data_IF_896943679071
#
_entry.id   IF_896943679071
#
_cell.length_a   1.000
_cell.length_b   1.000
_cell.length_c   1.000
_cell.angle_alpha   90.00
_cell.angle_beta   90.00
_cell.angle_gamma   90.00
#
_symmetry.space_group_name_H-M   'P 1'
#
loop_
_entity.id
_entity.type
_entity.pdbx_description
1 polymer ?
#
# COMPACT_ATOMS: atom_id res chain seq x y z
N UNK A 1 6.68 -0.85 -28.17
CA UNK A 1 6.39 -1.80 -26.99
C UNK A 1 5.35 -1.41 -26.30
N UNK A 2 4.31 -2.44 -25.73
CA UNK A 2 2.96 -2.51 -25.05
C UNK A 2 3.58 -1.63 -23.64
N UNK A 3 3.37 -0.83 -22.98
CA UNK A 3 3.33 -0.25 -21.83
C UNK A 3 2.87 -0.84 -20.67
N UNK A 4 3.99 -1.10 -19.54
CA UNK A 4 3.59 -1.89 -18.49
C UNK A 4 2.87 -1.15 -17.91
N UNK A 5 1.96 -1.59 -16.83
CA UNK A 5 0.94 -1.08 -15.36
C UNK A 5 1.31 -2.11 -14.63
N UNK A 6 1.82 -3.56 -14.54
CA UNK A 6 1.84 -4.26 -13.59
C UNK A 6 2.57 -4.49 -12.64
N UNK A 7 3.97 -3.26 -12.29
CA UNK A 7 4.08 -2.47 -10.96
C UNK A 7 3.56 -1.56 -10.42
N UNK A 8 2.01 -0.84 -11.30
CA UNK A 8 1.31 -0.01 -10.15
C UNK A 8 0.14 -1.31 -9.14
N UNK A 9 0.36 -1.92 -9.28
CA UNK A 9 -0.17 -3.30 -7.78
C UNK A 9 1.48 -2.80 -6.97
N UNK A 10 1.99 -2.50 -7.02
CA UNK A 10 3.04 -2.54 -6.19
C UNK A 10 3.36 -1.06 -5.90
N UNK A 11 3.01 -0.08 -6.37
CA UNK A 11 3.00 1.96 -5.83
C UNK A 11 2.92 2.07 -4.49
N UNK A 12 2.26 1.29 -3.55
CA UNK A 12 1.88 1.48 -2.27
C UNK A 12 3.32 1.32 -1.82
N UNK A 13 4.04 -0.33 -1.81
CA UNK A 13 5.32 -0.22 -1.31
C UNK A 13 6.53 0.88 -1.88
N UNK A 14 6.46 1.12 -3.19
CA UNK A 14 7.90 1.58 -3.57
C UNK A 14 7.26 3.43 -2.78
N UNK A 15 6.19 3.93 -3.41
CA UNK A 15 5.93 5.16 -2.45
C UNK A 15 6.31 5.16 -1.39
N UNK A 16 5.88 3.78 -0.20
CA UNK A 16 6.57 3.91 1.05
C UNK A 16 8.03 4.39 0.89
N UNK A 17 8.93 3.49 -0.09
CA UNK A 17 10.32 3.19 0.22
C UNK A 17 10.67 5.23 0.41
N UNK A 18 10.07 5.43 -1.04
CA UNK A 18 10.54 6.81 -1.40
C UNK A 18 10.11 8.08 -0.05
N UNK A 19 9.38 7.91 0.63
CA UNK A 19 8.85 9.02 1.96
C UNK A 19 9.60 8.24 2.95
N UNK A 20 10.37 6.78 2.99
CA UNK A 20 11.77 6.75 3.88
C UNK A 20 12.70 7.44 3.53
N UNK A 21 13.46 7.40 1.89
CA UNK A 21 14.34 8.46 1.86
C UNK A 21 14.95 9.12 2.26
N UNK A 22 14.02 10.45 3.29
CA UNK A 22 14.32 11.45 3.35
C UNK A 22 15.79 11.35 4.68
N UNK A 23 16.63 11.66 3.98
CA UNK A 23 17.99 12.60 5.10
C UNK A 23 19.52 11.29 4.15
N UNK A 24 18.81 10.07 3.51
CA UNK A 24 20.20 9.52 3.12
C UNK A 24 21.02 9.70 1.91
N UNK A 25 20.24 10.29 1.12
CA UNK A 25 20.90 10.61 -0.54
C UNK A 25 21.96 12.00 -0.36
N UNK A 26 22.47 12.29 1.04
CA UNK A 26 23.59 13.29 0.79
C UNK A 26 24.53 12.20 1.44
N UNK A 27 24.34 10.70 1.57
CA UNK A 27 25.82 10.02 1.56
C UNK A 27 26.77 9.69 0.43
N UNK A 28 28.01 9.74 0.92
CA UNK A 28 28.67 9.28 0.09
C UNK A 28 28.88 8.50 -1.50
N UNK A 29 28.19 7.47 -0.64
CA UNK A 29 28.20 6.09 -1.74
C UNK A 29 27.09 6.06 -2.48
N UNK A 30 26.30 7.44 -2.63
CA UNK A 30 25.11 7.88 -3.78
C UNK A 30 25.52 9.00 -4.45
N UNK A 31 26.56 10.07 -3.59
CA UNK A 31 26.72 11.68 -4.30
C UNK A 31 28.31 11.47 -5.07
N UNK A 32 29.04 10.36 -4.69
CA UNK A 32 29.87 10.36 -5.27
C UNK A 32 30.23 11.14 -6.97
N UNK A 33 29.88 9.50 -7.71
CA UNK A 33 30.18 10.40 -9.42
C UNK A 33 29.17 11.25 -9.85
N UNK A 34 27.87 11.38 -9.12
CA UNK A 34 26.92 12.14 -9.27
C UNK A 34 26.97 13.17 -9.77
N UNK A 35 28.47 14.17 -9.22
CA UNK A 35 28.66 15.22 -9.29
C UNK A 35 29.85 15.21 -10.86
N UNK A 36 30.50 13.97 -11.04
CA UNK A 36 31.43 14.33 -12.71
C UNK A 36 29.99 13.63 -14.04
N UNK A 37 29.24 12.75 -13.50
CA UNK A 37 28.49 12.56 -15.08
C UNK A 37 28.01 13.75 -15.67
N UNK A 38 27.44 14.83 -14.73
CA UNK A 38 27.00 16.01 -15.00
C UNK A 38 27.54 17.35 -15.16
N UNK A 39 28.85 17.57 -15.19
CA UNK A 39 29.53 18.33 -15.21
C UNK A 39 29.65 19.42 -16.90
N UNK A 40 28.86 20.23 -16.51
CA UNK A 40 29.02 21.17 -18.12
C UNK A 40 26.93 21.20 -18.41
N UNK A 41 26.16 20.26 -17.97
CA UNK A 41 24.73 19.99 -18.47
C UNK A 41 24.22 21.56 -17.94
N UNK A 42 23.25 21.91 -18.19
CA UNK A 42 21.97 22.96 -17.68
C UNK A 42 21.84 22.16 -16.86
N UNK A 43 21.77 23.16 -15.35
CA UNK A 43 21.08 22.50 -14.18
C UNK A 43 21.89 21.27 -13.78
N UNK A 44 23.11 21.49 -13.76
CA UNK A 44 23.89 20.51 -13.07
C UNK A 44 23.52 20.00 -11.96
N UNK A 45 23.88 21.02 -11.22
CA UNK A 45 23.32 20.99 -9.41
C UNK A 45 22.11 20.18 -9.22
N UNK A 46 20.64 20.21 -10.07
CA UNK A 46 19.32 19.64 -10.07
C UNK A 46 20.13 17.62 -10.39
N UNK A 47 20.25 17.43 -11.49
CA UNK A 47 20.88 16.50 -12.45
C UNK A 47 21.79 15.64 -10.71
N UNK A 48 22.69 16.02 -10.35
CA UNK A 48 23.60 15.46 -9.00
C UNK A 48 22.80 15.30 -8.30
N UNK A 49 21.43 15.94 -7.92
CA UNK A 49 20.41 15.67 -6.73
C UNK A 49 19.98 14.35 -6.84
N UNK A 50 19.28 14.85 -8.55
CA UNK A 50 18.30 13.32 -9.37
C UNK A 50 19.45 11.78 -9.24
N UNK A 51 20.28 12.25 -9.71
CA UNK A 51 21.45 10.82 -9.73
C UNK A 51 21.62 10.21 -8.23
N UNK A 52 22.21 11.28 -6.96
CA UNK A 52 22.06 10.49 -5.53
C UNK A 52 21.14 9.95 -5.52
N UNK A 53 20.25 10.69 -5.68
CA UNK A 53 18.55 9.93 -5.60
C UNK A 53 17.91 8.56 -5.82
N UNK A 54 18.58 9.19 -7.43
CA UNK A 54 18.40 7.66 -8.32
C UNK A 54 18.90 6.38 -7.89
N UNK A 55 20.59 6.94 -7.35
CA UNK A 55 21.28 5.68 -6.89
C UNK A 55 20.65 5.14 -5.54
N UNK A 56 20.05 5.97 -4.61
CA UNK A 56 19.56 5.52 -3.75
C UNK A 56 18.35 4.96 -3.63
N UNK A 57 17.03 5.16 -4.53
CA UNK A 57 16.13 4.48 -4.81
C UNK A 57 16.39 2.96 -5.27
N UNK A 58 17.49 2.76 -6.51
CA UNK A 58 18.04 1.42 -7.02
C UNK A 58 18.52 0.58 -5.71
N UNK A 59 19.40 1.18 -4.87
CA UNK A 59 19.79 -0.10 -3.86
C UNK A 59 18.67 -0.11 -3.02
N UNK A 60 17.49 0.44 -2.45
CA UNK A 60 16.81 0.11 -1.82
C UNK A 60 15.74 -0.85 -2.25
N UNK A 61 15.49 -0.98 -3.55
CA UNK A 61 14.29 -1.75 -4.41
C UNK A 61 15.35 -3.01 -5.37
N UNK A 62 16.63 -2.63 -5.03
CA UNK A 62 17.11 -4.22 -5.62
C UNK A 62 18.09 -5.00 -4.66
N UNK A 63 17.87 -4.22 -3.48
CA UNK A 63 18.57 -4.87 -2.34
C UNK A 63 18.05 -6.33 -1.90
N UNK A 64 18.90 -7.37 -1.76
CA UNK A 64 18.64 -8.48 -1.53
C UNK A 64 18.10 -8.95 -0.14
N UNK A 65 17.73 -7.50 0.60
CA UNK A 65 16.67 -7.78 1.64
C UNK A 65 15.38 -7.10 1.51
N UNK A 66 15.32 -6.87 0.43
CA UNK A 66 13.97 -5.67 0.19
C UNK A 66 13.24 -6.55 -0.23
N UNK A 67 11.94 -6.50 0.41
CA UNK A 67 10.74 -7.76 0.36
C UNK A 67 10.24 -7.48 -1.45
N UNK A 68 10.60 -6.29 -2.10
CA UNK A 68 10.67 -6.62 -3.89
C UNK A 68 11.56 -7.21 -4.72
N UNK A 69 12.71 -7.58 -4.19
CA UNK A 69 13.78 -8.45 -4.64
C UNK A 69 13.58 -9.32 -5.99
N UNK A 70 12.60 -9.93 -5.34
CA UNK A 70 11.84 -11.16 -6.71
C UNK A 70 11.10 -10.47 -7.30
N UNK A 71 10.77 -9.28 -7.37
CA UNK A 71 9.63 -8.36 -8.14
C UNK A 71 10.74 -7.93 -9.63
N UNK A 72 11.64 -8.02 -9.79
CA UNK A 72 12.86 -7.65 -10.78
C UNK A 72 11.99 -6.95 -12.24
N UNK A 73 11.23 -7.98 -12.87
CA UNK A 73 10.46 -6.94 -14.13
C UNK A 73 9.78 -5.64 -13.36
N UNK A 74 9.00 -5.49 -12.15
CA UNK A 74 8.29 -4.15 -12.02
C UNK A 74 8.96 -3.48 -11.55
N UNK A 75 10.26 -4.01 -10.78
CA UNK A 75 10.90 -3.40 -10.25
C UNK A 75 11.72 -2.44 -11.38
N UNK A 76 12.25 -2.69 -12.30
CA UNK A 76 12.99 -2.18 -13.33
C UNK A 76 11.62 -1.23 -14.54
N UNK A 77 10.81 -1.30 -14.30
CA UNK A 77 9.52 -1.10 -14.99
C UNK A 77 9.53 0.16 -14.13
N UNK A 78 9.13 0.04 -12.77
CA UNK A 78 8.66 1.51 -11.57
C UNK A 78 10.30 2.46 -11.77
N UNK A 79 11.00 1.48 -11.87
CA UNK A 79 12.75 2.68 -11.78
C UNK A 79 13.05 4.02 -12.96
N UNK A 80 12.37 3.04 -14.28
CA UNK A 80 12.33 3.65 -14.93
C UNK A 80 10.74 4.53 -15.44
N UNK A 81 9.76 4.31 -14.92
CA UNK A 81 9.13 5.25 -14.57
C UNK A 81 9.12 6.37 -13.30
N UNK A 82 9.43 6.08 -12.64
CA UNK A 82 10.45 7.28 -11.22
C UNK A 82 11.37 8.11 -12.04
N UNK A 83 12.51 7.88 -13.08
CA UNK A 83 13.02 8.26 -13.27
C UNK A 83 12.88 9.16 -14.49
N UNK A 84 11.64 8.91 -15.18
CA UNK A 84 11.15 9.75 -15.95
C UNK A 84 9.82 10.68 -15.79
N UNK A 85 9.31 10.81 -14.73
CA UNK A 85 8.50 11.15 -13.54
C UNK A 85 9.68 12.62 -13.14
N UNK A 86 10.82 12.05 -12.34
CA UNK A 86 11.39 12.77 -11.79
C UNK A 86 11.94 14.08 -12.78
N UNK A 87 12.27 13.69 -14.02
CA UNK A 87 13.26 14.53 -15.07
C UNK A 87 12.07 14.96 -15.70
N UNK A 88 10.85 14.88 -15.77
CA UNK A 88 10.13 15.94 -16.43
C UNK A 88 9.50 16.89 -15.67
N UNK A 89 9.03 16.44 -13.71
CA UNK A 89 8.19 17.69 -13.05
C UNK A 89 9.53 18.87 -12.76
N UNK A 90 10.68 18.17 -12.60
CA UNK A 90 12.07 19.28 -12.81
C UNK A 90 12.11 20.64 -13.97
N UNK A 91 11.55 19.92 -14.95
CA UNK A 91 11.73 20.43 -16.56
C UNK A 91 13.02 20.49 -17.03
N UNK A 92 13.62 19.13 -16.86
CA UNK A 92 15.23 18.69 -16.90
C UNK A 92 14.66 18.23 -18.23
N UNK A 93 14.69 19.11 -18.97
CA UNK A 93 13.78 18.98 -20.63
C UNK A 93 14.58 18.45 -21.40
N UNK A 94 16.78 18.66 -20.82
CA UNK A 94 16.97 18.85 -22.10
C UNK A 94 18.06 17.14 -22.30
N UNK A 95 17.46 16.22 -21.60
CA UNK A 95 18.27 14.89 -21.26
C UNK A 95 17.12 14.12 -21.03
N UNK A 96 17.28 12.91 -21.93
CA UNK A 96 16.47 11.70 -22.01
C UNK A 96 16.64 11.11 -20.67
N UNK A 97 15.81 9.81 -20.28
CA UNK A 97 16.01 8.90 -19.20
C UNK A 97 17.16 8.17 -19.56
N UNK A 98 17.23 7.74 -20.69
CA UNK A 98 18.74 6.86 -20.99
C UNK A 98 19.69 7.61 -21.38
N UNK A 99 19.88 8.75 -21.62
CA UNK A 99 21.30 9.56 -21.74
C UNK A 99 21.68 9.87 -20.21
N UNK A 100 20.60 9.81 -19.64
CA UNK A 100 20.93 10.13 -18.07
C UNK A 100 21.41 8.95 -18.06
N UNK A 101 21.22 7.83 -18.21
CA UNK A 101 21.53 6.49 -17.47
C UNK A 101 22.89 6.30 -17.93
N UNK A 102 22.89 6.72 -18.87
CA UNK A 102 24.16 6.10 -19.78
C UNK A 102 25.58 6.90 -19.41
N UNK A 103 24.97 7.98 -19.14
CA UNK A 103 26.02 8.76 -18.28
C UNK A 103 26.48 8.70 -16.69
N UNK A 104 25.61 8.46 -16.35
CA UNK A 104 25.46 7.64 -14.82
C UNK A 104 26.26 6.66 -14.86
N UNK A 105 26.39 5.83 -16.03
CA UNK A 105 27.48 4.30 -15.88
C UNK A 105 28.06 4.47 -16.97
N UNK A 106 28.55 5.47 -17.44
CA UNK A 106 29.56 5.92 -18.26
C UNK A 106 31.09 6.27 -16.86
N UNK A 107 30.28 7.22 -16.07
CA UNK A 107 31.31 7.56 -14.50
C UNK A 107 31.50 6.02 -13.47
N UNK A 108 30.34 5.96 -13.40
CA UNK A 108 30.16 5.02 -11.80
C UNK A 108 29.94 3.37 -12.80
N UNK A 109 30.59 2.95 -13.69
CA UNK A 109 30.46 1.57 -13.66
C UNK A 109 29.68 0.28 -12.83
N UNK A 110 30.19 0.57 -11.26
CA UNK A 110 29.95 -0.28 -10.44
C UNK A 110 28.34 -0.22 -10.31
N UNK A 111 27.40 0.77 -10.02
CA UNK A 111 26.15 1.17 -9.78
C UNK A 111 25.53 0.25 -10.31
N UNK A 112 25.27 -0.14 -11.61
CA UNK A 112 24.54 -1.20 -12.11
C UNK A 112 25.28 -2.63 -12.58
N UNK A 113 26.25 -2.44 -11.71
CA UNK A 113 26.85 -3.75 -12.06
C UNK A 113 26.41 -5.13 -12.84
N UNK A 114 25.12 -5.78 -12.12
CA UNK A 114 24.77 -6.52 -12.63
C UNK A 114 23.64 -6.58 -14.02
N UNK A 115 23.45 -5.13 -14.59
CA UNK A 115 23.09 -5.05 -15.70
C UNK A 115 21.88 -4.94 -15.85
N UNK A 116 20.77 -4.55 -14.74
CA UNK A 116 19.25 -4.67 -14.28
C UNK A 116 18.90 -3.85 -15.37
N UNK A 117 19.27 -2.55 -15.22
CA UNK A 117 18.44 -1.87 -16.03
C UNK A 117 19.06 -1.40 -17.36
N UNK A 118 20.34 -2.48 -18.10
CA UNK A 118 21.05 -1.89 -19.12
C UNK A 118 19.67 -2.59 -20.27
N UNK A 119 19.15 -1.44 -21.37
CA UNK A 119 18.43 -1.64 -22.63
C UNK A 119 17.16 -1.56 -21.78
N UNK A 120 17.07 -1.54 -20.51
CA UNK A 120 15.42 -0.96 -20.03
C UNK A 120 15.11 0.07 -19.46
N UNK A 121 15.97 1.02 -19.53
CA UNK A 121 15.41 2.55 -19.69
C UNK A 121 14.97 3.48 -21.35
N UNK A 122 14.07 3.46 -20.82
CA UNK A 122 13.22 4.04 -21.78
C UNK A 122 12.18 5.10 -22.13
N UNK A 123 12.29 5.64 -22.52
CA UNK A 123 11.33 6.62 -22.92
C UNK A 123 9.65 6.40 -22.74
N UNK A 124 8.52 7.07 -21.72
CA UNK A 124 7.11 6.88 -21.56
C UNK A 124 6.10 7.74 -22.33
N UNK A 125 5.39 7.12 -23.53
CA UNK A 125 4.57 8.30 -24.39
C UNK A 125 4.10 8.88 -23.25
N UNK A 126 3.97 10.22 -23.60
CA UNK A 126 3.23 11.23 -22.99
C UNK A 126 1.56 10.69 -22.40
N UNK A 127 0.75 9.92 -23.15
CA UNK A 127 -0.59 10.02 -22.86
C UNK A 127 -0.32 8.12 -21.51
N UNK A 128 0.63 7.66 -21.99
CA UNK A 128 0.85 6.18 -20.84
C UNK A 128 1.44 7.06 -19.67
N UNK A 129 2.74 8.22 -19.22
CA UNK A 129 2.93 8.91 -18.55
C UNK A 129 1.67 9.60 -17.64
N UNK A 130 1.00 10.29 -18.29
CA UNK A 130 -0.06 11.19 -17.93
C UNK A 130 -1.22 10.14 -16.89
N UNK A 131 -1.35 8.88 -17.30
CA UNK A 131 -2.32 7.70 -16.94
C UNK A 131 -1.14 6.88 -15.51
N UNK A 132 0.02 6.47 -15.59
CA UNK A 132 0.85 6.32 -14.89
C UNK A 132 1.18 7.39 -13.73
N UNK A 133 1.01 8.97 -13.83
CA UNK A 133 0.78 9.78 -12.89
C UNK A 133 -0.04 9.90 -11.92
N UNK A 134 -1.24 9.70 -12.57
CA UNK A 134 -2.56 9.50 -12.11
C UNK A 134 -3.09 8.34 -11.13
N UNK A 135 -2.14 6.93 -11.20
CA UNK A 135 -1.88 5.90 -10.71
C UNK A 135 -1.08 5.99 -9.43
N UNK A 136 -0.13 7.00 -9.47
CA UNK A 136 0.99 7.25 -8.83
C UNK A 136 0.36 8.09 -7.35
N UNK A 137 0.00 9.45 -7.67
CA UNK A 137 -1.07 9.93 -6.99
C UNK A 137 -2.13 9.62 -6.16
N UNK A 138 -2.88 8.59 -6.73
CA UNK A 138 -3.84 7.79 -5.99
C UNK A 138 -3.00 6.87 -4.71
N UNK A 139 -1.86 6.26 -4.88
CA UNK A 139 -1.27 5.39 -4.49
C UNK A 139 -0.65 6.70 -2.86
N UNK A 140 0.03 7.73 -3.96
CA UNK A 140 0.06 8.68 -2.86
C UNK A 140 -0.94 9.37 -1.84
N UNK A 141 -2.43 9.58 -2.26
CA UNK A 141 -3.15 9.48 -1.06
C UNK A 141 -3.45 8.56 0.06
N UNK A 142 -3.43 7.39 -0.48
CA UNK A 142 -3.73 5.68 -0.35
C UNK A 142 -2.75 5.92 0.54
N UNK A 143 -1.45 6.30 0.51
CA UNK A 143 -0.09 6.13 1.73
C UNK A 143 -0.66 7.29 2.73
N UNK A 144 -1.16 8.68 2.38
CA UNK A 144 -1.30 9.47 3.29
C UNK A 144 -2.31 8.99 4.23
N UNK A 145 -3.63 8.68 3.48
CA UNK A 145 -4.62 7.77 4.73
C UNK A 145 -3.79 6.72 5.47
N UNK A 146 -3.11 5.93 5.19
CA UNK A 146 -2.58 4.72 5.92
C UNK A 146 -1.45 5.79 7.08
N UNK A 147 -0.78 7.00 6.96
CA UNK A 147 0.13 7.40 7.50
C UNK A 147 -0.60 8.71 8.64
N UNK A 148 -2.22 8.71 8.21
CA UNK A 148 -2.81 9.29 8.90
C UNK A 148 -3.39 8.60 10.70
N UNK A 149 -3.46 9.12 11.72
CA UNK A 149 -3.47 8.85 13.31
C UNK A 149 -5.38 8.46 12.91
N UNK A 150 -5.61 7.63 13.21
CA UNK A 150 -7.43 6.92 13.45
C UNK A 150 -8.21 7.54 14.03
N UNK A 151 -7.98 8.87 15.15
CA UNK A 151 -8.32 10.09 15.87
C UNK A 151 -8.42 10.99 15.34
N UNK A 152 -7.68 11.42 14.09
CA UNK A 152 -7.69 12.74 13.06
C UNK A 152 -8.55 12.40 11.88
N UNK A 153 -10.24 12.65 12.65
CA UNK A 153 -10.77 12.96 11.48
C UNK A 153 -11.01 13.61 10.43
N UNK A 154 -10.15 14.74 10.62
CA UNK A 154 -10.68 15.88 9.60
C UNK A 154 -9.63 15.54 8.69
N UNK A 155 -8.42 14.80 9.13
CA UNK A 155 -7.65 14.52 7.90
C UNK A 155 -7.88 13.49 7.45
N UNK A 156 -9.00 12.32 8.00
CA UNK A 156 -9.13 11.21 6.59
C UNK A 156 -10.47 11.26 6.29
N UNK A 157 -11.34 12.15 6.37
CA UNK A 157 -12.00 12.59 5.98
C UNK A 157 -11.81 13.68 4.33
N UNK A 158 -10.62 14.25 4.76
CA UNK A 158 -9.83 14.70 3.73
C UNK A 158 -9.21 14.10 2.55
N UNK A 159 -8.21 13.36 3.15
CA UNK A 159 -7.55 12.62 1.99
C UNK A 159 -8.91 11.66 1.55
N UNK A 160 -9.82 11.19 2.22
CA UNK A 160 -10.97 10.17 1.48
C UNK A 160 -11.48 11.04 0.31
N UNK A 161 -11.56 12.42 1.19
CA UNK A 161 -12.44 12.67 -0.12
C UNK A 161 -11.52 13.13 -1.49
N UNK A 162 -10.24 13.54 -1.57
CA UNK A 162 -9.60 13.29 -2.12
C UNK A 162 -9.29 12.61 -3.14
N UNK A 163 -8.93 11.44 -2.49
CA UNK A 163 -8.96 9.66 -3.37
C UNK A 163 -10.74 9.70 -4.33
N UNK A 164 -11.23 9.73 -3.61
CA UNK A 164 -12.72 9.47 -3.99
C UNK A 164 -12.98 10.58 -5.57
N UNK A 165 -12.98 11.72 -5.58
CA UNK A 165 -12.80 12.82 -6.47
C UNK A 165 -11.37 12.37 -7.83
N UNK A 166 -10.17 12.34 -6.88
CA UNK A 166 -9.30 11.87 -8.07
C UNK A 166 -9.55 10.53 -8.58
N UNK A 167 -10.14 9.37 -8.24
CA UNK A 167 -10.61 8.50 -8.61
C UNK A 167 -11.88 8.59 -9.54
N UNK A 168 -12.65 9.23 -9.83
CA UNK A 168 -13.87 9.36 -10.41
C UNK A 168 -13.44 10.43 -11.56
N UNK A 169 -12.65 10.91 -11.47
CA UNK A 169 -12.04 11.85 -12.49
C UNK A 169 -11.12 10.63 -13.54
N UNK A 170 -10.19 9.91 -12.61
CA UNK A 170 -8.97 8.34 -13.47
C UNK A 170 -10.20 7.36 -14.19
N UNK A 171 -11.43 7.24 -13.96
CA UNK A 171 -11.97 5.93 -14.37
C UNK A 171 -12.73 6.91 -15.94
N UNK A 172 -13.13 8.35 -15.88
CA UNK A 172 -13.70 8.43 -17.33
C UNK A 172 -12.48 8.34 -18.13
N UNK A 173 -11.36 8.02 -18.04
CA UNK A 173 -10.48 7.97 -19.31
C UNK A 173 -10.46 6.21 -19.41
N UNK A 174 -11.51 5.41 -18.79
CA UNK A 174 -11.03 3.98 -19.03
C UNK A 174 -11.74 3.55 -20.20
N UNK A 175 -11.62 2.73 -21.42
CA UNK A 175 -12.31 1.96 -22.04
C UNK A 175 -12.83 1.01 -21.28
N UNK A 176 -13.73 0.63 -22.12
CA UNK A 176 -14.98 -1.02 -22.11
C UNK A 176 -14.06 -1.79 -22.52
N UNK A 177 -12.82 -1.52 -23.35
CA UNK A 177 -12.51 -2.47 -23.95
C UNK A 177 -11.42 -3.68 -22.55
N UNK A 178 -12.12 -4.96 -22.43
CA UNK A 178 -11.07 -5.45 -21.41
C UNK A 178 -9.31 -5.70 -21.42
N UNK A 179 -9.16 -5.09 -22.87
CA UNK A 179 -7.45 -5.00 -22.46
C UNK A 179 -6.86 -3.73 -22.09
N UNK A 180 -7.73 -2.84 -21.54
CA UNK A 180 -6.66 -1.55 -20.92
C UNK A 180 -6.40 -1.49 -20.06
N UNK A 181 -5.37 -1.97 -19.73
CA UNK A 181 -4.03 -1.70 -19.02
C UNK A 181 -4.25 -1.35 -17.46
N UNK A 182 -4.62 0.29 -18.26
CA UNK A 182 -4.73 1.05 -17.11
C UNK A 182 -6.10 0.67 -15.74
N UNK A 183 -6.94 0.59 -16.73
CA UNK A 183 -8.27 0.04 -15.80
C UNK A 183 -8.10 -1.05 -15.53
N UNK A 184 -7.70 -2.04 -15.85
CA UNK A 184 -7.38 -2.84 -14.59
C UNK A 184 -6.29 -2.41 -13.22
N UNK A 185 -5.25 -1.71 -13.78
CA UNK A 185 -4.52 -0.80 -12.60
C UNK A 185 -5.47 -0.31 -11.69
N UNK A 186 -6.57 0.71 -12.57
CA UNK A 186 -7.38 1.62 -11.15
C UNK A 186 -8.01 0.68 -10.54
N UNK A 187 -8.65 -0.57 -11.08
CA UNK A 187 -9.38 -1.75 -10.21
C UNK A 187 -8.94 -2.64 -9.14
N UNK A 188 -7.52 -2.71 -9.57
CA UNK A 188 -6.66 -3.51 -8.46
C UNK A 188 -6.47 -2.23 -7.46
N UNK A 189 -6.09 -1.09 -7.91
CA UNK A 189 -5.96 0.18 -6.79
C UNK A 189 -7.64 0.41 -5.94
N UNK A 190 -8.71 0.44 -6.59
CA UNK A 190 -9.93 0.14 -5.72
C UNK A 190 -10.27 -0.85 -4.78
N UNK A 191 -9.45 -2.24 -5.64
CA UNK A 191 -9.90 -3.29 -4.46
C UNK A 191 -8.69 -2.71 -3.10
N UNK A 192 -7.24 -2.40 -3.54
CA UNK A 192 -6.45 -2.27 -2.37
C UNK A 192 -6.88 -1.11 -1.29
N UNK A 193 -8.19 -0.20 -1.96
CA UNK A 193 -8.34 0.79 -0.96
C UNK A 193 -9.55 0.42 -0.32
N UNK A 194 -10.61 -0.51 -0.70
CA UNK A 194 -11.59 -0.61 -0.09
C UNK A 194 -11.39 -1.87 0.84
N UNK A 195 -10.30 -2.34 0.96
CA UNK A 195 -9.96 -3.40 1.91
C UNK A 195 -9.26 -2.59 2.64
N UNK A 196 -8.98 -1.29 3.07
CA UNK A 196 -8.80 -0.55 4.31
C UNK A 196 -9.61 -0.91 5.54
N UNK A 197 -8.92 -1.46 6.49
CA UNK A 197 -9.55 -2.09 7.87
C UNK A 197 -10.13 -2.57 7.87
N UNK A 198 -9.89 -4.06 7.31
CA UNK A 198 -10.82 -5.03 7.24
C UNK A 198 -9.66 -5.93 8.22
N UNK A 199 -8.12 -5.55 8.24
CA UNK A 199 -7.14 -5.88 9.34
C UNK A 199 -6.81 -4.70 10.12
N UNK A 200 -8.09 -4.14 10.98
CA UNK A 200 -7.73 -3.19 12.08
C UNK A 200 -6.70 -3.24 13.05
N UNK A 201 -5.20 -3.98 12.99
CA UNK A 201 -4.10 -3.99 14.10
C UNK A 201 -3.64 -2.29 14.17
N UNK A 202 -3.78 -1.54 12.38
CA UNK A 202 -3.05 -0.28 12.23
C UNK A 202 -3.81 0.97 13.08
N UNK A 203 -2.97 1.52 13.14
CA UNK A 203 -3.94 3.03 14.00
C UNK A 203 -4.16 3.99 12.67
N UNK A 204 -4.66 3.23 11.91
CA UNK A 204 -4.81 4.30 10.33
C UNK A 204 -6.13 4.78 10.70
N UNK A 205 -6.61 5.81 9.72
CA UNK A 205 -8.05 6.36 9.35
C UNK A 205 -8.85 5.45 9.46
N UNK A 206 -9.72 5.43 10.15
CA UNK A 206 -11.22 4.98 10.68
C UNK A 206 -11.90 4.79 9.36
N UNK A 207 -12.30 3.20 9.24
CA UNK A 207 -13.19 2.71 7.85
C UNK A 207 -14.46 3.84 7.87
N UNK A 208 -15.44 4.18 8.65
CA UNK A 208 -16.27 5.36 8.53
C UNK A 208 -16.08 6.50 7.98
N UNK A 209 -14.85 7.34 8.04
CA UNK A 209 -14.28 8.62 7.24
C UNK A 209 -13.69 7.71 5.92
N UNK A 210 -13.75 6.87 5.67
CA UNK A 210 -13.65 6.44 3.97
C UNK A 210 -14.55 5.90 3.24
N UNK A 211 -14.43 6.82 2.01
CA UNK A 211 -15.68 7.15 1.02
C UNK A 211 -15.49 6.04 0.26
N UNK A 212 -16.87 5.14 -0.06
CA UNK A 212 -16.46 3.92 -1.16
C UNK A 212 -16.12 4.56 -2.83
N UNK A 213 -15.16 3.88 -3.70
CA UNK A 213 -14.96 4.34 -4.69
C UNK A 213 -16.16 4.05 -5.73
N UNK A 214 -16.23 5.22 -6.68
CA UNK A 214 -17.14 4.82 -7.66
C UNK A 214 -17.00 3.32 -8.28
N UNK A 215 -17.94 2.43 -9.46
CA UNK A 215 -17.77 1.83 -10.12
C UNK A 215 -17.11 1.83 -11.44
N UNK A 216 -15.97 0.99 -11.70
CA UNK A 216 -15.27 1.22 -13.24
C UNK A 216 -15.99 0.16 -13.98
N UNK A 217 -17.41 1.33 -14.93
CA UNK A 217 -18.09 0.25 -15.87
C UNK A 217 -19.12 -0.86 -15.35
N UNK A 218 -19.21 -1.53 -16.29
CA UNK A 218 -20.36 -2.85 -15.84
C UNK A 218 -20.13 -3.47 -14.40
N UNK A 219 -19.70 -2.95 -13.43
CA UNK A 219 -20.52 -3.34 -11.93
C UNK A 219 -21.37 -3.25 -12.33
N UNK A 220 -22.06 -2.76 -13.02
CA UNK A 220 -23.71 -2.74 -12.59
C UNK A 220 -24.42 -3.44 -13.17
N UNK A 221 -24.28 -4.43 -14.25
CA UNK A 221 -25.00 -5.59 -14.48
C UNK A 221 -26.02 -6.77 -13.93
N UNK A 222 -24.92 -6.72 -12.51
CA UNK A 222 -25.68 -7.89 -11.84
C UNK A 222 -26.11 -7.35 -10.24
N UNK A 223 -26.48 -5.75 -9.90
CA UNK A 223 -26.41 -5.79 -8.70
C UNK A 223 -27.73 -4.76 -8.96
N UNK A 224 -28.63 -5.34 -10.28
CA UNK A 224 -30.15 -4.20 -10.50
C UNK A 224 -30.83 -5.45 -10.51
N UNK A 225 -30.87 -6.58 -10.82
CA UNK A 225 -32.05 -7.59 -10.67
C UNK A 225 -32.88 -8.08 -9.18
N UNK A 226 -32.20 -7.64 -8.08
CA UNK A 226 -32.93 -7.75 -6.70
C UNK A 226 -33.69 -6.57 -6.31
N UNK A 227 -34.18 -5.67 -7.25
CA UNK A 227 -35.29 -4.80 -5.98
C UNK A 227 -36.30 -4.32 -7.19
N UNK A 228 -37.46 -5.06 -7.45
CA UNK A 228 -38.37 -4.34 -7.83
C UNK A 228 -39.85 -4.91 -7.17
N UNK A 229 -40.81 -3.68 -6.12
CA UNK A 229 -41.50 -4.28 -5.55
C UNK A 229 -43.00 -3.67 -6.30
N UNK A 230 -43.92 -4.94 -6.11
CA UNK A 230 -45.52 -4.90 -6.09
C UNK A 230 -46.09 -4.36 -7.40
N UNK A 231 -46.65 -5.21 -7.72
CA UNK A 231 -47.92 -5.02 -8.75
C UNK A 231 -49.33 -5.59 -8.22
N UNK A 232 -50.42 -5.31 -7.59
CA UNK A 232 -51.78 -4.98 -7.16
C UNK A 232 -52.93 -6.26 -7.98
N UNK A 233 -53.47 -7.43 -7.50
CA UNK A 233 -55.07 -7.40 -8.13
C UNK A 233 -55.77 -8.15 -7.28
N UNK A 234 -56.95 -8.01 -6.15
CA UNK A 234 -57.95 -8.07 -6.38
C UNK A 234 -58.52 -9.66 -6.33
N UNK A 235 -59.55 -9.70 -5.26
CA UNK A 235 -60.69 -10.32 -5.12
C UNK A 235 -61.26 -10.20 -3.46
N UNK A 236 -62.63 -10.14 -3.15
CA UNK A 236 -63.07 -10.02 -1.73
C UNK A 236 -63.93 -11.42 -1.65
N UNK A 237 -63.78 -12.17 -0.75
CA UNK A 237 -64.47 -12.91 0.70
C UNK A 237 -65.93 -13.46 0.22
N UNK A 238 -66.87 -14.48 0.82
CA UNK A 238 -66.47 -14.16 2.24
C UNK A 238 -66.58 -15.86 2.82
N UNK A 239 -67.49 -16.05 4.31
CA UNK A 239 -66.84 -17.11 4.92
C UNK A 239 -67.28 -18.20 5.77
N UNK A 240 -66.60 -19.07 6.94
CA UNK A 240 -66.87 -19.77 7.62
C UNK A 240 -65.70 -20.75 8.34
N UNK A 241 -65.32 -20.92 9.28
CA UNK A 241 -66.68 -21.43 10.34
C UNK A 241 -65.46 -21.73 11.94
N UNK A 242 -66.24 -20.83 13.14
CA UNK A 242 -65.53 -21.30 14.64
C UNK A 242 -64.88 -23.01 14.69
N UNK A 243 -63.99 -23.56 15.70
CA UNK A 243 -63.89 -24.20 16.81
C UNK A 243 -62.58 -23.98 17.47
N UNK A 244 -63.58 -23.81 18.80
CA UNK A 244 -62.46 -23.65 20.01
C UNK A 244 -62.50 -24.69 20.23
N UNK A 245 -60.53 -25.24 21.16
CA UNK A 245 -60.70 -26.22 22.60
C UNK A 245 -59.85 -25.69 23.22
N UNK A 246 -59.74 -25.55 24.54
CA UNK A 246 -59.12 -25.09 25.24
C UNK A 246 -58.41 -26.73 26.21
N UNK A 247 -57.45 -26.58 26.71
CA UNK A 247 -56.91 -27.49 28.07
C UNK A 247 -55.44 -27.29 27.90
N UNK A 248 -54.51 -26.63 28.57
CA UNK A 248 -54.68 -26.80 30.55
C UNK A 248 -53.94 -28.03 31.07
N UNK A 249 -53.05 -27.24 31.78
CA UNK A 249 -52.30 -28.61 32.76
C UNK A 249 -50.52 -28.51 32.59
N UNK A 250 -50.41 -27.60 33.50
CA UNK A 250 -49.72 -27.68 34.83
C UNK A 250 -48.48 -28.77 34.78
N UNK A 251 -47.59 -28.86 35.52
CA UNK A 251 -46.62 -27.93 36.19
C UNK A 251 -45.45 -28.70 36.81
N UNK A 252 -43.75 -27.84 37.10
CA UNK A 252 -43.75 -27.46 38.24
C UNK A 252 -42.06 -27.23 37.92
N UNK A 253 -41.68 -26.22 38.27
CA UNK A 253 -40.86 -25.12 39.58
C UNK A 253 -39.50 -25.98 40.31
N UNK A 254 -38.68 -24.84 40.13
CA UNK A 254 -37.79 -24.83 41.80
C UNK A 254 -35.99 -25.21 41.20
N UNK A 255 -35.36 -24.82 42.01
CA UNK A 255 -34.68 -23.36 41.81
C UNK A 255 -33.09 -23.51 43.22
N UNK A 256 -32.55 -22.37 42.35
CA UNK A 256 -31.29 -22.06 43.56
C UNK A 256 -30.30 -22.86 43.74
N UNK A 257 -28.83 -22.67 43.97
CA UNK A 257 -28.33 -21.75 44.98
C UNK A 257 -26.84 -21.50 44.54
N UNK A 258 -26.32 -20.18 44.37
CA UNK A 258 -24.73 -19.99 44.16
C UNK A 258 -23.91 -20.08 45.69
N UNK A 259 -23.01 -20.25 45.85
CA UNK A 259 -21.23 -19.22 46.69
C UNK A 259 -20.25 -19.77 46.30
N UNK A 260 -19.26 -19.21 46.33
CA UNK A 260 -17.49 -18.86 46.32
C UNK A 260 -17.19 -19.36 47.43
N UNK A 261 -16.04 -19.72 47.51
CA UNK A 261 -14.85 -18.78 48.00
C UNK A 261 -13.41 -19.77 47.60
N UNK A 262 -12.45 -19.71 47.37
CA UNK A 262 -10.52 -20.02 46.98
C UNK A 262 -9.54 -19.44 48.60
N UNK A 263 -8.84 -19.41 48.55
CA UNK A 263 -7.50 -20.13 48.14
C UNK A 263 -6.34 -20.79 48.28
N UNK A 264 -5.43 -21.52 47.94
CA UNK A 264 -3.95 -21.48 47.71
C UNK A 264 -3.22 -22.44 48.81
N UNK A 265 -2.38 -23.45 48.50
CA UNK A 265 -1.02 -23.29 49.10
C UNK A 265 -0.55 -24.64 47.65
N UNK A 266 0.78 -24.30 46.89
CA UNK A 266 2.28 -25.26 46.10
C UNK A 266 2.95 -25.98 47.13
N UNK A 267 3.92 -26.22 46.03
CA UNK A 267 4.54 -26.85 45.47
C UNK A 267 5.30 -28.51 45.40
N UNK A 268 5.42 -29.23 44.67
CA UNK A 268 6.38 -30.10 44.40
C UNK A 268 6.05 -31.05 42.96
N UNK A 269 7.73 -31.03 42.16
CA UNK A 269 8.15 -31.90 41.31
C UNK A 269 7.71 -32.85 40.68
N UNK A 270 7.77 -33.31 39.09
CA UNK A 270 9.38 -33.36 38.70
C UNK A 270 8.96 -33.49 37.14
N UNK A 271 9.90 -33.18 35.95
CA UNK A 271 9.46 -33.17 34.96
C UNK A 271 9.47 -33.93 33.71
N UNK A 272 8.96 -33.57 32.33
CA UNK A 272 9.28 -34.40 31.17
C UNK A 272 9.94 -33.35 30.03
N UNK A 273 10.78 -33.86 29.72
CA UNK A 273 11.17 -34.10 28.39
C UNK A 273 11.31 -32.74 27.47
N UNK A 274 12.77 -32.94 27.07
CA UNK A 274 13.13 -31.82 26.01
C UNK A 274 12.39 -31.66 24.93
N UNK A 275 11.73 -30.79 24.17
CA UNK A 275 11.48 -30.14 23.18
C UNK A 275 12.05 -29.27 22.50
N UNK A 276 12.63 -29.61 21.59
CA UNK A 276 13.21 -28.67 20.69
C UNK A 276 12.83 -27.40 20.59
N UNK A 277 13.20 -26.26 20.76
CA UNK A 277 13.28 -25.07 20.68
C UNK A 277 14.00 -24.67 18.91
N UNK A 278 12.51 -24.70 18.23
CA UNK A 278 12.79 -24.06 16.22
C UNK A 278 13.11 -22.85 17.26
N UNK A 279 14.09 -22.19 17.28
CA UNK A 279 14.85 -20.40 16.97
C UNK A 279 14.43 -19.42 15.77
N UNK A 280 12.41 -19.83 15.46
CA UNK A 280 12.52 -18.43 15.11
C UNK A 280 11.96 -16.91 16.26
N UNK A 281 13.57 -16.18 16.16
CA UNK A 281 13.36 -14.86 16.99
C UNK A 281 13.16 -14.10 15.85
N UNK A 282 11.40 -13.76 16.13
CA UNK A 282 11.16 -12.53 15.67
C UNK A 282 12.25 -10.98 15.21
N UNK A 283 12.58 -11.25 13.88
CA UNK A 283 13.09 -10.07 13.72
C UNK A 283 12.75 -8.71 14.81
N UNK A 284 11.26 -8.38 15.20
CA UNK A 284 11.01 -7.46 15.94
C UNK A 284 11.75 -7.66 17.19
N UNK A 285 11.77 -8.38 18.12
CA UNK A 285 12.77 -8.35 19.06
C UNK A 285 13.71 -8.04 19.32
N UNK A 286 14.53 -8.42 18.27
CA UNK A 286 16.17 -7.56 18.38
C UNK A 286 16.32 -6.47 18.29
N UNK A 287 15.51 -5.71 17.49
CA UNK A 287 15.42 -4.61 17.60
C UNK A 287 15.15 -4.03 18.91
N UNK A 288 14.27 -4.08 19.56
CA UNK A 288 13.66 -3.76 20.94
C UNK A 288 14.68 -3.78 22.04
N UNK A 289 15.76 -4.81 21.84
CA UNK A 289 16.87 -5.25 23.05
C UNK A 289 17.80 -3.94 22.51
N UNK A 290 18.39 -3.82 21.34
CA UNK A 290 19.04 -2.94 20.97
C UNK A 290 18.95 -1.41 21.59
N UNK A 291 17.97 -1.01 21.53
CA UNK A 291 17.66 0.68 22.10
C UNK A 291 17.48 0.45 23.67
N UNK A 292 17.80 -0.41 24.16
CA UNK A 292 17.43 -0.69 26.02
C UNK A 292 18.90 -0.66 26.34
N UNK A 293 19.68 -1.53 25.48
CA UNK A 293 21.10 -1.14 25.90
C UNK A 293 21.88 0.18 25.64
N UNK A 294 21.35 0.85 24.63
CA UNK A 294 22.01 2.59 24.50
C UNK A 294 21.32 3.51 25.37
N UNK A 295 20.39 3.08 26.34
CA UNK A 295 19.78 4.12 27.11
C UNK A 295 20.52 4.34 28.51
N UNK A 296 21.67 3.36 29.28
CA UNK A 296 22.32 2.62 30.32
C UNK A 296 23.58 2.86 30.31
N UNK A 297 24.00 3.90 28.90
CA UNK A 297 25.27 3.88 29.00
C UNK A 297 25.74 5.69 29.18
N UNK A 298 25.04 6.34 29.41
CA UNK A 298 24.78 7.67 29.79
C UNK A 298 24.53 7.97 31.37
N UNK A 299 24.82 6.94 32.31
CA UNK A 299 24.46 7.46 33.57
C UNK A 299 25.72 6.98 34.27
N UNK A 300 27.00 7.48 34.22
CA UNK A 300 27.77 7.01 34.48
C UNK A 300 29.21 7.70 34.55
N UNK A 301 29.48 9.24 34.14
CA UNK A 301 30.30 10.28 34.35
C UNK A 301 29.58 11.62 34.41
N UNK A 302 29.54 11.79 35.64
CA UNK A 302 29.74 13.33 36.79
C UNK A 302 30.36 13.23 38.09
#
# INVERSE_FOLDING_TARGET
MNQSYDFCNYLDHYITRERWMSSESKSLQYTYYCRFSFVGYNKADDLEKLCANFKNLYSKIFSSFSYDYSRNKENIEYINYWLIKELKNKKILDTSAKEFYQKLISEDSEFDTQRKLKDKIHDIEVEHLKKLNILYDLYTIYYDIKNTSYNNVEMCNSHSTKCFQKFTEAIQSCSTDKKDKYCEALKSFKNIYEQLNENNKFQWCNKVYILPLPPLGEENVHKASVMEPGADTSELEPPQEEKRDQDLGAGNNLEEERKALKPSILPSFSPPEEKHYDNNISTFTIFGIILSISVFSTITYK
#
